data_IF_349826727390
#
_entry.id   IF_349826727390
#
_cell.length_a   1.000
_cell.length_b   1.000
_cell.length_c   1.000
_cell.angle_alpha   90.00
_cell.angle_beta   90.00
_cell.angle_gamma   90.00
#
_symmetry.space_group_name_H-M   'P 1'
#
loop_
_entity.id
_entity.type
_entity.pdbx_description
1 polymer ?
#
# COMPACT_ATOMS: atom_id res chain seq x y z
N UNK A 1 -32.04 6.98 -5.81
CA UNK A 1 -31.60 8.35 -6.09
C UNK A 1 -31.96 9.73 -4.97
N UNK A 2 -32.87 9.08 -4.73
CA UNK A 2 -33.29 10.27 -3.33
C UNK A 2 -32.23 10.13 -2.17
N UNK A 3 -31.79 9.24 -1.70
CA UNK A 3 -30.99 8.99 -1.06
C UNK A 3 -29.37 9.85 -1.56
N UNK A 4 -29.19 9.44 -2.23
CA UNK A 4 -27.51 10.02 -3.14
C UNK A 4 -27.77 11.20 -3.19
N UNK A 5 -28.96 11.88 -3.41
CA UNK A 5 -28.97 13.44 -3.77
C UNK A 5 -29.03 14.33 -2.28
N UNK A 6 -29.74 13.64 -1.31
CA UNK A 6 -29.59 14.20 0.18
C UNK A 6 -27.73 14.36 0.56
N UNK A 7 -27.21 12.81 0.19
CA UNK A 7 -25.27 13.18 0.40
C UNK A 7 -24.97 14.30 0.04
N UNK A 8 -25.47 14.65 -1.04
CA UNK A 8 -25.03 15.51 -2.00
C UNK A 8 -25.10 16.71 -1.72
N UNK A 9 -26.50 16.93 -1.32
CA UNK A 9 -27.30 18.35 -0.66
C UNK A 9 -26.77 19.02 0.47
N UNK A 10 -26.57 17.94 1.43
CA UNK A 10 -25.66 17.92 3.16
C UNK A 10 -24.53 18.37 2.82
N UNK A 11 -23.36 18.12 2.12
CA UNK A 11 -22.33 18.40 1.75
C UNK A 11 -21.56 16.96 2.24
N UNK A 12 -22.06 15.81 2.50
CA UNK A 12 -21.38 14.69 2.90
C UNK A 12 -20.66 13.97 1.63
N UNK A 13 -20.55 14.71 0.53
CA UNK A 13 -19.60 13.96 -0.18
C UNK A 13 -19.35 15.35 -1.72
N UNK A 14 -18.23 15.01 -1.96
CA UNK A 14 -17.47 16.13 -3.11
C UNK A 14 -18.44 16.68 -4.39
N UNK A 15 -19.34 15.75 -4.31
CA UNK A 15 -20.22 15.37 -5.67
C UNK A 15 -21.10 14.42 -6.35
N UNK A 16 -21.22 13.88 -7.31
CA UNK A 16 -22.22 12.71 -7.84
C UNK A 16 -20.93 11.93 -8.30
N UNK A 17 -19.46 12.15 -8.45
CA UNK A 17 -18.20 11.41 -9.15
C UNK A 17 -17.21 11.39 -7.90
N UNK A 18 -17.95 11.29 -6.46
CA UNK A 18 -17.51 11.51 -4.94
C UNK A 18 -16.76 9.57 -5.06
N UNK A 19 -15.93 8.87 -5.71
CA UNK A 19 -14.98 8.10 -5.24
C UNK A 19 -15.89 6.97 -4.31
N UNK A 20 -16.77 7.32 -2.83
CA UNK A 20 -17.51 6.64 -2.46
C UNK A 20 -19.05 6.19 -2.91
N UNK A 21 -19.41 6.96 -3.96
CA UNK A 21 -20.81 6.95 -4.74
C UNK A 21 -20.90 5.84 -5.31
N UNK A 22 -21.86 4.86 -5.56
CA UNK A 22 -21.97 4.07 -6.37
C UNK A 22 -22.69 4.29 -7.85
N UNK A 23 -22.01 5.71 -8.31
CA UNK A 23 -22.08 6.14 -9.39
C UNK A 23 -20.76 5.47 -10.59
N UNK A 24 -21.09 5.47 -11.69
CA UNK A 24 -20.34 5.25 -13.17
C UNK A 24 -19.34 6.13 -12.48
N UNK A 25 -19.32 7.12 -12.63
CA UNK A 25 -18.08 8.75 -12.47
C UNK A 25 -17.58 7.64 -11.11
N UNK A 26 -18.27 7.93 -9.70
CA UNK A 26 -17.33 7.63 -8.69
C UNK A 26 -16.44 6.31 -8.16
N UNK A 27 -17.14 5.17 -8.97
CA UNK A 27 -16.36 4.03 -8.94
C UNK A 27 -15.30 3.78 -10.56
N UNK A 28 -15.35 4.92 -10.84
CA UNK A 28 -13.96 5.24 -11.67
C UNK A 28 -12.99 6.07 -11.32
N UNK A 29 -13.79 6.91 -10.64
CA UNK A 29 -12.58 8.27 -9.69
C UNK A 29 -12.11 7.56 -9.18
N UNK A 30 -12.59 6.41 -7.96
CA UNK A 30 -11.95 5.51 -7.01
C UNK A 30 -10.77 4.23 -7.70
N UNK A 31 -10.88 4.04 -9.09
CA UNK A 31 -9.92 3.26 -9.91
C UNK A 31 -10.62 2.17 -10.51
N UNK A 32 -11.81 1.72 -10.50
CA UNK A 32 -12.08 1.05 -11.12
C UNK A 32 -12.18 0.86 -12.56
N UNK A 33 -11.83 -0.23 -13.01
CA UNK A 33 -11.65 -0.43 -14.70
C UNK A 33 -12.70 -0.78 -15.28
N UNK A 34 -12.80 -0.28 -16.29
CA UNK A 34 -14.19 -0.46 -17.24
C UNK A 34 -14.33 -1.91 -17.83
N UNK A 35 -13.57 -2.52 -17.88
CA UNK A 35 -13.37 -3.75 -18.12
C UNK A 35 -14.37 -4.59 -17.01
N UNK A 36 -13.58 -4.34 -15.56
CA UNK A 36 -14.05 -5.39 -14.71
C UNK A 36 -15.62 -5.03 -14.59
N UNK A 37 -16.26 -3.93 -15.14
CA UNK A 37 -17.74 -3.48 -14.73
C UNK A 37 -18.35 -4.37 -16.03
N UNK A 38 -17.69 -4.17 -17.45
CA UNK A 38 -18.60 -5.07 -17.98
C UNK A 38 -18.25 -6.34 -17.84
N UNK A 39 -17.69 -6.97 -17.40
CA UNK A 39 -17.38 -8.55 -17.16
C UNK A 39 -18.49 -9.01 -15.90
N UNK A 40 -18.47 -7.85 -14.54
CA UNK A 40 -19.62 -7.89 -13.77
C UNK A 40 -20.99 -7.81 -14.07
N UNK A 41 -21.40 -6.93 -15.20
CA UNK A 41 -22.21 -7.40 -15.87
C UNK A 41 -22.52 -8.55 -16.39
N UNK A 42 -21.82 -8.83 -16.98
CA UNK A 42 -21.61 -10.32 -18.06
C UNK A 42 -21.82 -11.36 -17.29
N UNK A 43 -21.68 -11.36 -15.63
CA UNK A 43 -21.31 -12.55 -14.75
C UNK A 43 -22.96 -12.47 -14.01
N UNK A 44 -23.56 -11.11 -14.18
CA UNK A 44 -24.83 -11.43 -14.08
C UNK A 44 -26.06 -12.15 -14.34
N UNK A 45 -25.66 -12.10 -15.67
CA UNK A 45 -26.58 -12.85 -16.74
C UNK A 45 -28.15 -12.12 -17.14
N UNK A 46 -28.79 -12.85 -17.84
CA UNK A 46 -30.15 -12.52 -17.96
C UNK A 46 -30.44 -13.23 -17.09
N UNK A 47 -31.38 -12.91 -16.07
CA UNK A 47 -32.42 -13.63 -15.08
C UNK A 47 -33.42 -12.53 -14.43
N UNK A 48 -34.30 -13.38 -14.44
CA UNK A 48 -35.97 -12.94 -13.69
C UNK A 48 -35.67 -12.39 -12.26
N UNK A 49 -34.32 -13.41 -11.45
CA UNK A 49 -34.70 -13.21 -10.30
C UNK A 49 -33.42 -11.93 -9.85
N UNK A 50 -34.20 -11.86 -8.71
CA UNK A 50 -33.06 -10.71 -7.98
C UNK A 50 -32.41 -11.09 -7.44
N UNK A 51 -31.36 -10.77 -8.29
CA UNK A 51 -29.67 -11.02 -6.97
C UNK A 51 -28.66 -9.87 -6.67
N UNK A 52 -28.85 -9.98 -5.51
CA UNK A 52 -28.27 -8.91 -4.54
C UNK A 52 -27.11 -9.33 -4.75
N UNK A 53 -25.95 -8.87 -5.53
CA UNK A 53 -24.58 -8.95 -5.60
C UNK A 53 -23.96 -7.90 -4.75
N UNK A 54 -23.05 -8.94 -3.74
CA UNK A 54 -22.29 -8.05 -2.70
C UNK A 54 -20.96 -6.96 -3.78
N UNK A 55 -20.96 -5.75 -3.16
CA UNK A 55 -20.15 -5.17 -3.54
C UNK A 55 -18.49 -5.60 -4.10
N UNK A 56 -18.12 -6.48 -2.82
CA UNK A 56 -16.60 -6.91 -2.68
C UNK A 56 -16.45 -7.58 -3.95
N UNK A 57 -17.14 -8.00 -4.92
CA UNK A 57 -16.91 -9.41 -6.10
C UNK A 57 -16.25 -8.23 -7.23
N UNK A 58 -17.11 -7.26 -7.51
CA UNK A 58 -16.84 -5.50 -8.21
C UNK A 58 -15.55 -5.74 -8.14
N UNK A 59 -15.00 -5.48 -7.18
CA UNK A 59 -13.53 -4.91 -6.75
C UNK A 59 -12.53 -5.96 -6.64
N UNK A 60 -13.24 -7.29 -6.51
CA UNK A 60 -12.35 -8.60 -6.58
C UNK A 60 -12.21 -8.87 -7.98
N UNK A 61 -13.20 -8.85 -8.99
CA UNK A 61 -12.40 -8.74 -10.14
C UNK A 61 -11.73 -7.32 -11.22
N UNK A 62 -11.85 -6.29 -10.23
CA UNK A 62 -10.80 -5.09 -10.93
C UNK A 62 -9.66 -5.43 -10.36
N UNK A 63 -9.36 -5.87 -8.93
CA UNK A 63 -7.86 -6.34 -8.16
C UNK A 63 -7.56 -7.66 -9.61
N UNK A 64 -8.47 -8.37 -9.95
CA UNK A 64 -7.45 -9.30 -11.24
C UNK A 64 -6.97 -8.82 -12.42
N UNK A 65 -7.49 -7.26 -12.70
CA UNK A 65 -7.28 -6.93 -13.80
C UNK A 65 -5.67 -6.10 -13.40
N UNK A 66 -6.00 -5.16 -12.48
CA UNK A 66 -4.86 -4.48 -12.15
C UNK A 66 -3.72 -5.31 -11.18
N UNK A 67 -4.03 -6.17 -10.64
CA UNK A 67 -2.73 -6.46 -9.86
C UNK A 67 -1.89 -7.10 -10.71
N UNK A 68 -1.80 -7.53 -11.55
CA UNK A 68 -1.11 -8.02 -12.80
C UNK A 68 -0.15 -7.53 -13.49
N UNK A 69 -0.99 -5.77 -13.87
CA UNK A 69 0.55 -4.99 -14.75
C UNK A 69 0.35 -3.72 -14.10
N UNK A 70 0.40 -3.74 -12.79
CA UNK A 70 0.56 -2.53 -11.45
C UNK A 70 1.81 -2.20 -11.07
N UNK A 71 2.68 -1.21 -11.32
CA UNK A 71 3.83 -0.61 -10.84
C UNK A 71 3.91 -1.00 -9.00
N UNK A 72 4.64 -1.25 -8.71
CA UNK A 72 4.76 -1.06 -6.92
C UNK A 72 5.73 0.02 -6.70
N UNK A 73 5.38 0.49 -5.57
CA UNK A 73 5.37 1.84 -5.28
C UNK A 73 5.85 1.85 -3.60
N UNK A 74 6.58 2.29 -2.97
CA UNK A 74 6.47 1.78 -1.34
C UNK A 74 6.72 3.59 -0.61
N UNK A 75 5.31 3.67 0.20
CA UNK A 75 5.26 4.95 1.02
C UNK A 75 5.55 4.87 2.07
N UNK A 76 5.91 5.25 2.97
CA UNK A 76 6.25 5.38 4.74
C UNK A 76 5.21 6.67 4.92
N UNK A 77 4.51 6.12 6.08
CA UNK A 77 3.60 8.04 6.49
C UNK A 77 4.48 8.71 7.49
N UNK A 78 4.78 9.85 7.11
CA UNK A 78 5.76 10.74 7.55
C UNK A 78 6.08 10.88 8.76
N UNK A 79 4.80 11.10 9.53
CA UNK A 79 4.34 11.32 10.79
C UNK A 79 5.38 9.63 12.08
N UNK A 80 4.78 9.03 11.11
CA UNK A 80 4.79 7.32 12.17
C UNK A 80 6.31 6.67 11.07
N UNK A 81 7.62 7.29 10.65
CA UNK A 81 8.52 7.18 10.00
C UNK A 81 9.27 6.18 11.10
N UNK A 82 9.77 5.77 10.93
CA UNK A 82 10.95 5.46 12.27
C UNK A 82 12.83 5.29 11.06
N UNK A 83 13.52 5.48 11.69
CA UNK A 83 15.47 5.22 10.88
C UNK A 83 15.70 4.28 11.40
N UNK A 84 16.29 3.48 10.67
CA UNK A 84 17.00 1.86 10.75
C UNK A 84 18.11 2.64 10.16
N UNK A 85 19.07 2.61 10.89
CA UNK A 85 21.11 2.80 11.06
C UNK A 85 21.70 1.81 10.63
N UNK A 86 22.16 1.24 9.28
CA UNK A 86 22.46 0.25 8.91
C UNK A 86 24.22 -0.10 9.28
N UNK A 87 24.64 0.03 10.01
CA UNK A 87 26.28 0.45 10.54
C UNK A 87 27.21 -0.33 9.62
N UNK A 88 27.04 -1.27 8.97
CA UNK A 88 27.89 -1.81 7.92
C UNK A 88 27.38 -1.40 6.48
N UNK A 89 25.62 -0.49 6.60
CA UNK A 89 25.53 0.30 5.21
C UNK A 89 26.54 0.62 4.55
N UNK A 90 25.92 1.34 3.15
CA UNK A 90 26.96 1.61 1.82
C UNK A 90 27.54 3.30 2.77
N UNK A 91 28.81 3.41 2.88
CA UNK A 91 29.04 4.91 3.30
C UNK A 91 28.80 6.01 2.14
N UNK A 92 28.65 5.68 1.05
CA UNK A 92 27.92 6.77 0.09
C UNK A 92 26.85 6.21 -0.52
N UNK A 93 25.73 6.83 -0.94
CA UNK A 93 24.65 6.99 -1.07
C UNK A 93 25.26 6.27 -2.85
N UNK A 94 23.99 5.30 -3.01
CA UNK A 94 24.29 4.76 -4.94
C UNK A 94 23.14 4.16 -5.38
N UNK A 95 22.54 4.25 -6.80
CA UNK A 95 21.65 3.91 -7.48
C UNK A 95 21.51 2.52 -7.75
N UNK A 96 20.59 1.78 -7.99
CA UNK A 96 20.11 0.78 -8.69
C UNK A 96 18.94 0.36 -9.30
N UNK A 97 19.23 0.47 -11.06
CA UNK A 97 17.85 0.47 -11.57
C UNK A 97 17.42 -0.91 -11.57
N UNK A 98 15.93 -0.89 -11.38
CA UNK A 98 15.11 -2.42 -10.77
C UNK A 98 13.43 -1.93 -11.22
N UNK A 99 13.06 -3.26 -11.61
CA UNK A 99 11.58 -3.10 -11.98
C UNK A 99 10.78 -2.72 -11.04
N UNK A 100 9.86 -2.22 -11.60
CA UNK A 100 8.53 -1.37 -11.33
C UNK A 100 7.61 -2.68 -10.30
N UNK A 101 7.53 -4.12 -11.54
CA UNK A 101 7.25 -5.13 -11.50
C UNK A 101 7.77 -6.28 -11.42
N UNK A 102 7.67 -7.14 -10.62
CA UNK A 102 8.70 -8.33 -11.15
C UNK A 102 8.41 -9.53 -12.05
N UNK A 103 6.89 -9.28 -12.32
CA UNK A 103 6.26 -10.27 -12.90
C UNK A 103 5.94 -9.83 -14.32
N UNK A 104 5.93 -8.62 -14.41
CA UNK A 104 5.54 -7.47 -15.61
C UNK A 104 6.49 -6.52 -16.18
N UNK A 105 6.99 -6.91 -17.15
CA UNK A 105 8.31 -5.61 -17.58
C UNK A 105 7.48 -4.25 -18.13
N UNK A 106 6.61 -4.53 -19.05
CA UNK A 106 5.74 -3.32 -19.33
C UNK A 106 5.30 -2.46 -18.04
N UNK A 107 5.63 -3.15 -16.65
CA UNK A 107 5.39 -2.18 -15.51
C UNK A 107 6.65 -1.11 -15.78
N UNK A 108 7.94 -1.14 -16.50
CA UNK A 108 8.97 -0.21 -16.60
C UNK A 108 10.09 -0.63 -15.21
N UNK A 109 11.41 0.08 -15.14
CA UNK A 109 11.97 0.28 -14.13
C UNK A 109 12.07 1.47 -13.33
N UNK A 110 12.27 1.32 -11.64
CA UNK A 110 12.94 2.72 -11.40
C UNK A 110 14.04 2.80 -10.68
N UNK A 111 14.97 4.03 -10.56
CA UNK A 111 15.67 4.18 -9.73
C UNK A 111 15.90 4.32 -8.29
N UNK A 112 16.50 3.25 -7.66
CA UNK A 112 16.11 3.30 -5.98
C UNK A 112 17.30 3.45 -5.36
N UNK A 113 17.57 4.55 -4.44
CA UNK A 113 18.67 5.25 -3.86
C UNK A 113 18.98 3.81 -2.38
N UNK A 114 20.29 3.64 -2.09
CA UNK A 114 20.90 2.51 -0.99
C UNK A 114 21.76 3.25 -0.40
N UNK A 115 21.27 3.57 1.07
CA UNK A 115 21.93 4.59 1.85
C UNK A 115 22.34 3.96 3.32
N UNK A 116 23.14 4.02 3.79
CA UNK A 116 23.27 3.64 5.77
C UNK A 116 21.87 3.65 6.32
N UNK A 117 20.66 5.00 5.80
CA UNK A 117 19.97 5.00 7.13
C UNK A 117 18.97 5.18 5.58
N UNK A 118 17.67 4.47 6.25
CA UNK A 118 16.66 4.28 5.64
C UNK A 118 15.30 4.50 6.77
N UNK A 119 14.22 4.65 5.97
CA UNK A 119 12.62 5.08 6.63
C UNK A 119 11.95 3.72 6.90
N UNK A 120 11.41 2.98 7.98
CA UNK A 120 10.96 2.53 7.60
C UNK A 120 9.14 2.63 8.47
N UNK A 121 8.04 1.95 8.15
CA UNK A 121 7.05 2.17 8.79
C UNK A 121 6.95 1.85 10.60
N UNK A 122 6.17 2.48 11.41
CA UNK A 122 6.26 2.47 12.78
C UNK A 122 5.34 0.73 12.92
N UNK A 123 4.55 0.33 12.16
CA UNK A 123 3.75 -0.72 12.51
C UNK A 123 4.70 -1.72 12.20
N UNK A 124 6.03 -1.80 11.52
CA UNK A 124 6.09 -2.81 11.06
C UNK A 124 7.75 -2.91 12.15
N UNK A 125 8.18 -1.99 12.09
CA UNK A 125 9.36 -1.72 13.61
C UNK A 125 8.74 -2.38 14.88
N UNK A 126 7.31 -2.13 15.33
CA UNK A 126 6.92 -2.71 16.36
C UNK A 126 6.91 -3.99 16.25
N UNK A 127 6.99 -4.53 15.28
CA UNK A 127 6.75 -6.46 14.61
C UNK A 127 7.93 -6.82 15.41
N UNK A 128 9.26 -6.27 14.84
CA UNK A 128 10.77 -6.71 15.14
C UNK A 128 11.55 -6.72 17.03
N UNK A 129 11.84 -7.97 16.42
CA UNK A 129 12.81 -8.32 18.05
C UNK A 129 14.15 -8.21 17.38
N UNK A 130 14.68 -7.58 19.06
CA UNK A 130 16.34 -7.42 19.06
C UNK A 130 16.83 -9.14 18.28
N UNK A 131 18.02 -9.00 17.74
CA UNK A 131 19.11 -9.43 17.15
C UNK A 131 17.95 -10.98 15.91
N UNK A 132 16.70 -10.11 15.68
CA UNK A 132 15.96 -10.80 14.28
C UNK A 132 16.49 -10.28 12.93
N UNK A 133 16.34 -11.13 12.34
CA UNK A 133 16.76 -11.11 10.61
C UNK A 133 15.43 -10.76 10.22
N UNK A 134 15.45 -9.81 9.52
CA UNK A 134 14.33 -8.72 8.35
C UNK A 134 14.81 -9.34 6.85
N UNK A 135 13.82 -9.16 5.91
CA UNK A 135 14.09 -8.69 4.76
C UNK A 135 13.85 -7.44 4.32
N UNK A 136 14.68 -7.23 3.78
CA UNK A 136 14.83 -5.55 3.11
C UNK A 136 14.11 -5.50 1.87
N UNK A 137 12.97 -5.45 1.24
CA UNK A 137 12.71 -6.09 0.09
C UNK A 137 13.05 -5.01 -1.04
N UNK A 138 13.70 -5.66 -1.80
CA UNK A 138 15.06 -5.65 -3.23
C UNK A 138 16.30 -5.22 -2.47
N UNK A 139 16.53 -5.86 -1.38
CA UNK A 139 17.98 -4.88 -1.32
C UNK A 139 18.72 -6.69 -0.85
N UNK A 140 17.87 -7.17 0.31
CA UNK A 140 18.45 -8.56 1.01
C UNK A 140 17.92 -8.52 2.45
N UNK A 141 18.88 -9.11 3.46
CA UNK A 141 18.36 -9.06 4.74
C UNK A 141 19.39 -8.49 5.33
N UNK A 142 18.40 -8.11 6.52
CA UNK A 142 19.60 -7.43 7.83
C UNK A 142 19.51 -7.42 9.52
N UNK A 143 19.88 -7.67 9.99
CA UNK A 143 19.84 -8.44 11.76
C UNK A 143 19.84 -6.90 12.28
N UNK A 144 18.26 -6.58 12.95
CA UNK A 144 18.39 -5.58 14.14
C UNK A 144 19.00 -5.79 15.09
N UNK A 145 19.98 -5.09 15.67
CA UNK A 145 21.04 -5.25 16.67
C UNK A 145 20.43 -4.51 17.96
N UNK A 146 19.61 -3.33 17.80
CA UNK A 146 19.40 -2.87 19.10
C UNK A 146 18.13 -1.89 18.33
N UNK A 147 17.14 -2.02 19.64
CA UNK A 147 15.84 -0.94 19.47
C UNK A 147 16.20 -0.18 20.67
N UNK A 148 16.33 1.64 20.11
CA UNK A 148 16.40 2.62 20.94
C UNK A 148 14.41 2.91 21.59
N UNK A 149 14.52 2.86 22.65
CA UNK A 149 12.92 3.65 23.09
C UNK A 149 13.16 4.86 23.65
N UNK A 150 12.22 5.49 23.95
CA UNK A 150 11.70 6.76 24.64
C UNK A 150 11.55 6.31 26.11
N UNK A 151 11.42 7.66 26.72
CA UNK A 151 10.77 7.11 28.05
C UNK A 151 9.50 6.67 28.35
N UNK A 152 8.85 6.77 27.51
CA UNK A 152 7.49 6.45 27.43
C UNK A 152 7.11 4.62 26.52
N UNK A 153 8.82 4.13 26.33
CA UNK A 153 8.73 3.03 25.60
C UNK A 153 8.44 2.80 24.04
N UNK A 154 8.09 4.49 23.26
CA UNK A 154 8.06 4.01 22.29
C UNK A 154 9.29 3.69 21.56
N UNK A 155 9.12 3.10 20.61
CA UNK A 155 10.40 3.28 19.55
C UNK A 155 10.69 4.72 18.86
N UNK A 156 11.81 4.69 18.94
CA UNK A 156 12.38 6.05 18.09
C UNK A 156 13.41 5.92 17.31
N UNK A 157 13.98 4.67 17.03
CA UNK A 157 15.44 4.54 16.13
C UNK A 157 15.98 2.93 16.49
N UNK A 158 15.66 2.18 15.29
CA UNK A 158 16.56 1.20 15.07
C UNK A 158 18.06 1.07 14.56
N UNK A 159 18.70 0.47 15.03
CA UNK A 159 20.30 -0.01 14.78
C UNK A 159 20.17 -1.52 14.11
N UNK A 160 21.25 -1.55 13.05
CA UNK A 160 21.05 -3.34 12.36
C UNK A 160 22.19 -2.89 11.69
N UNK A 161 23.03 -4.70 11.03
CA UNK A 161 23.66 -4.53 9.81
C UNK A 161 22.88 -5.55 8.73
N UNK A 162 23.63 -4.95 7.79
CA UNK A 162 23.44 -5.99 6.52
C UNK A 162 23.48 -7.44 6.82
N UNK A 163 22.69 -8.58 5.94
CA UNK A 163 23.30 -9.63 6.27
C UNK A 163 23.33 -10.29 4.44
N UNK A 164 23.49 -9.93 3.48
CA UNK A 164 23.30 -10.06 2.43
C UNK A 164 23.60 -11.39 1.88
N UNK A 165 24.11 -12.38 2.90
CA UNK A 165 24.39 -13.64 2.83
C UNK A 165 23.30 -15.01 3.24
N UNK A 166 22.31 -13.94 3.68
CA UNK A 166 21.18 -14.60 4.27
C UNK A 166 20.05 -14.70 3.28
N UNK A 167 19.14 -15.42 3.77
CA UNK A 167 18.59 -15.70 2.60
C UNK A 167 16.89 -15.36 2.92
N UNK A 168 16.44 -14.62 2.14
CA UNK A 168 14.80 -14.17 2.02
C UNK A 168 13.96 -14.55 1.83
N UNK A 169 14.53 -16.37 2.23
CA UNK A 169 13.06 -17.40 2.17
C UNK A 169 13.20 -17.43 3.85
N UNK A 170 14.01 -17.79 4.49
CA UNK A 170 14.33 -18.07 6.15
C UNK A 170 13.75 -16.89 6.78
N UNK A 171 13.54 -15.80 6.45
CA UNK A 171 13.36 -14.54 7.14
C UNK A 171 11.10 -14.70 7.42
N UNK A 172 11.09 -14.04 8.51
CA UNK A 172 9.31 -13.74 8.69
C UNK A 172 8.86 -12.54 8.66
N UNK A 173 9.78 -11.54 8.82
CA UNK A 173 9.21 -9.82 8.58
C UNK A 173 10.31 -9.66 6.75
N UNK A 174 9.04 -9.13 5.79
CA UNK A 174 9.87 -8.60 4.98
C UNK A 174 9.47 -6.82 4.77
N UNK A 175 10.25 -5.87 4.67
CA UNK A 175 10.30 -4.95 5.39
C UNK A 175 10.15 -3.98 4.01
N UNK A 176 9.53 -3.42 3.19
CA UNK A 176 9.23 -1.95 2.65
C UNK A 176 9.94 -0.83 3.68
N UNK A 177 11.09 -0.20 2.91
CA UNK A 177 11.76 0.65 3.03
C UNK A 177 11.81 2.19 2.19
N UNK A 178 12.13 3.04 2.65
CA UNK A 178 12.55 4.28 1.67
C UNK A 178 13.77 4.74 2.14
N UNK A 179 14.72 5.51 1.52
CA UNK A 179 16.33 5.90 1.76
C UNK A 179 15.92 7.04 2.56
N UNK A 180 16.74 7.57 3.21
CA UNK A 180 16.98 8.52 3.89
C UNK A 180 17.68 9.62 3.01
N UNK A 181 16.71 10.55 2.36
CA UNK A 181 17.45 11.52 0.98
C UNK A 181 16.58 12.28 0.84
N UNK A 182 17.01 13.32 0.24
CA UNK A 182 16.17 14.45 -0.53
C UNK A 182 15.10 14.33 -1.54
N UNK A 183 15.60 13.53 -1.96
CA UNK A 183 14.87 13.04 -3.34
C UNK A 183 13.45 12.59 -2.71
N UNK A 184 12.59 12.19 -1.75
CA UNK A 184 11.73 11.85 -1.59
C UNK A 184 11.05 12.81 -2.05
N UNK A 185 9.02 12.57 -2.66
CA UNK A 185 8.27 13.32 -2.74
C UNK A 185 7.02 12.88 -2.10
N UNK A 186 6.86 13.94 -1.22
CA UNK A 186 5.20 14.01 -0.78
C UNK A 186 4.30 14.06 -0.98
N UNK A 187 3.54 12.65 -0.66
CA UNK A 187 2.10 12.17 -0.94
C UNK A 187 0.90 12.33 -0.09
N UNK A 188 0.04 12.65 -0.33
CA UNK A 188 -1.52 12.14 0.17
C UNK A 188 -1.79 11.06 0.12
N UNK A 189 -2.04 10.35 1.40
CA UNK A 189 -2.62 9.62 1.17
C UNK A 189 -4.76 9.47 1.13
N UNK A 190 -5.07 8.87 0.45
CA UNK A 190 -6.79 9.30 0.66
C UNK A 190 -7.59 7.97 0.81
N UNK A 191 -8.08 7.45 1.94
CA UNK A 191 -8.11 6.08 2.00
C UNK A 191 -10.19 6.73 2.09
N UNK A 192 -10.67 5.60 1.15
CA UNK A 192 -12.50 5.49 1.19
C UNK A 192 -12.81 4.31 1.50
N UNK A 193 -13.61 4.48 2.63
CA UNK A 193 -14.79 3.17 3.46
C UNK A 193 -15.99 3.45 2.89
N UNK A 194 -16.96 2.49 3.12
CA UNK A 194 -17.85 2.46 3.00
C UNK A 194 -18.86 4.00 3.29
N UNK A 195 -19.65 4.69 2.82
CA UNK A 195 -20.65 5.45 3.37
C UNK A 195 -21.55 5.24 4.25
N UNK A 196 -22.30 3.76 3.83
CA UNK A 196 -23.27 3.55 4.57
C UNK A 196 -22.84 1.87 5.39
N UNK A 197 -22.35 2.04 6.67
CA UNK A 197 -22.19 0.75 7.51
C UNK A 197 -23.04 -0.31 7.35
N UNK A 198 -24.38 0.04 7.02
CA UNK A 198 -26.00 -0.89 7.00
C UNK A 198 -25.84 -1.80 5.64
N UNK A 199 -25.90 -2.70 5.81
CA UNK A 199 -25.56 -4.03 4.27
C UNK A 199 -27.13 -3.82 4.06
N UNK A 200 -28.36 -3.59 4.62
CA UNK A 200 -29.59 -3.19 4.17
C UNK A 200 -29.92 -2.01 4.39
N UNK A 201 -29.72 -0.82 3.86
CA UNK A 201 -30.68 0.34 3.95
C UNK A 201 -31.65 0.20 2.71
N UNK A 202 -32.27 -0.43 2.16
CA UNK A 202 -33.41 -0.67 1.68
C UNK A 202 -34.57 -1.20 2.21
N UNK A 203 -34.73 -0.57 3.19
CA UNK A 203 -36.79 -0.44 3.42
C UNK A 203 -37.34 1.06 2.98
#
# INVERSE_FOLDING_TARGET
KRKLLWFVQNGKVDGWDDPRFPTVQGIVRRGLKIEALIQFILEQGASKNLNLMEWDKLWTLNKKIIDPVCPRHTAVIEERRLLLTLTNGPDKPFVRIIPRHKKYDGAGEKATTYTKRIWLDYADAECISVDEEVTLMDWGNAIVKEIIKDQDGNITQLVGVLHLEGSVKTTKLKLTWLAETNELVNLSLVEFDYLITKKKVLS
#
